data_IF_034655284820
#
_entry.id   IF_034655284820
#
_cell.length_a   1.000
_cell.length_b   1.000
_cell.length_c   1.000
_cell.angle_alpha   90.00
_cell.angle_beta   90.00
_cell.angle_gamma   90.00
#
_symmetry.space_group_name_H-M   'P 1'
#
loop_
_entity.id
_entity.type
_entity.pdbx_description
1 polymer ?
#
# COMPACT_ATOMS: atom_id res chain seq x y z
N UNK A 1 6.97 -29.73 9.85
CA UNK A 1 5.94 -29.21 8.74
C UNK A 1 5.10 -28.04 9.57
N UNK A 2 5.50 -27.11 9.68
CA UNK A 2 5.22 -25.88 10.21
C UNK A 2 4.14 -25.74 8.84
N UNK A 3 2.94 -25.93 9.36
CA UNK A 3 0.94 -24.99 8.87
C UNK A 3 0.62 -24.39 10.41
N UNK A 4 1.47 -23.46 9.86
CA UNK A 4 1.13 -21.83 11.21
C UNK A 4 1.62 -20.74 10.79
N UNK A 5 0.84 -19.98 10.09
CA UNK A 5 0.37 -18.62 9.97
C UNK A 5 -0.20 -18.53 8.91
N UNK A 6 -1.03 -17.08 9.08
CA UNK A 6 -2.24 -16.86 8.45
C UNK A 6 -3.71 -17.65 8.59
N UNK A 7 -4.10 -17.04 10.02
CA UNK A 7 -5.59 -17.05 10.36
C UNK A 7 -5.88 -15.96 9.41
N UNK A 8 -7.23 -16.40 8.91
CA UNK A 8 -7.91 -15.13 8.53
C UNK A 8 -8.23 -14.59 9.47
N UNK A 9 -7.95 -12.86 9.43
CA UNK A 9 -8.75 -12.04 10.19
C UNK A 9 -10.53 -12.20 9.91
N UNK A 10 -11.47 -12.55 10.33
CA UNK A 10 -12.55 -12.41 10.27
C UNK A 10 -13.47 -11.20 10.50
N UNK A 11 -13.61 -10.13 9.48
CA UNK A 11 -13.85 -9.28 9.21
C UNK A 11 -14.30 -8.40 8.25
N UNK A 12 -14.91 -6.87 8.33
CA UNK A 12 -15.48 -6.83 7.26
C UNK A 12 -13.90 -5.70 6.85
N UNK A 13 -13.79 -5.47 5.33
CA UNK A 13 -12.88 -4.57 4.57
C UNK A 13 -13.47 -3.34 4.15
N UNK A 14 -13.46 -1.85 4.26
CA UNK A 14 -13.50 -1.13 3.44
C UNK A 14 -13.02 -1.10 1.98
N UNK A 15 -13.73 -1.10 0.87
CA UNK A 15 -13.67 -1.14 -0.54
C UNK A 15 -13.72 0.33 -0.80
N UNK A 16 -13.78 1.05 -1.59
CA UNK A 16 -13.54 2.17 -2.05
C UNK A 16 -13.08 1.83 -3.61
N UNK A 17 -14.26 2.30 -4.32
CA UNK A 17 -14.07 1.97 -6.53
C UNK A 17 -13.48 3.37 -6.95
N UNK A 18 -12.02 3.40 -6.58
CA UNK A 18 -11.01 3.93 -7.18
C UNK A 18 -10.67 3.81 -9.29
N UNK A 19 -11.60 2.77 -9.37
CA UNK A 19 -11.50 2.43 -11.08
C UNK A 19 -11.55 3.78 -11.94
N UNK A 20 -12.22 4.87 -11.70
CA UNK A 20 -11.98 5.66 -12.27
C UNK A 20 -11.38 6.86 -11.91
N UNK A 21 -10.86 6.96 -10.75
CA UNK A 21 -9.68 8.13 -10.86
C UNK A 21 -8.11 7.36 -10.94
N UNK A 22 -8.04 6.32 -11.15
CA UNK A 22 -7.03 5.38 -10.99
C UNK A 22 -6.60 6.23 -12.80
N UNK A 23 -8.04 6.21 -13.80
CA UNK A 23 -7.62 5.87 -14.98
C UNK A 23 -7.49 8.00 -15.43
N UNK A 24 -7.35 8.10 -14.53
CA UNK A 24 -7.28 10.11 -14.57
C UNK A 24 -6.04 10.66 -14.01
N UNK A 25 -5.85 9.13 -13.30
CA UNK A 25 -4.23 9.51 -12.87
C UNK A 25 -3.10 9.32 -13.76
N UNK A 26 -2.13 9.97 -13.49
CA UNK A 26 -1.00 9.93 -14.84
C UNK A 26 -0.14 8.60 -13.94
N UNK A 27 0.18 7.16 -14.18
CA UNK A 27 0.54 6.44 -13.90
C UNK A 27 2.42 6.72 -13.89
N UNK A 28 2.82 6.32 -12.19
CA UNK A 28 3.68 6.58 -12.00
C UNK A 28 4.93 5.26 -12.42
N UNK A 29 6.09 5.72 -13.31
CA UNK A 29 6.44 4.05 -13.93
C UNK A 29 7.91 4.01 -13.04
N UNK A 30 7.79 4.32 -11.81
CA UNK A 30 9.06 4.09 -10.90
C UNK A 30 9.41 2.98 -11.07
N UNK A 31 11.17 2.78 -11.86
CA UNK A 31 11.74 1.30 -11.77
C UNK A 31 11.95 0.95 -10.79
N UNK A 32 11.55 -0.35 -10.65
CA UNK A 32 11.99 -1.12 -10.04
C UNK A 32 13.27 -2.05 -10.21
N UNK A 33 14.21 -2.24 -9.32
CA UNK A 33 15.38 -2.45 -9.74
C UNK A 33 15.31 -4.45 -9.83
N UNK A 34 16.02 -4.77 -11.02
CA UNK A 34 15.57 -6.38 -10.88
C UNK A 34 15.68 -6.76 -9.82
N UNK A 35 15.17 -7.93 -8.84
CA UNK A 35 15.13 -8.81 -7.44
C UNK A 35 16.45 -9.75 -7.99
N UNK A 36 17.16 -10.09 -9.10
CA UNK A 36 18.87 -10.33 -8.94
C UNK A 36 19.69 -9.05 -8.45
N UNK A 37 19.46 -8.27 -9.18
CA UNK A 37 20.30 -6.33 -8.75
C UNK A 37 20.21 -6.88 -7.37
N UNK A 38 19.12 -6.64 -7.14
CA UNK A 38 18.85 -6.38 -5.18
C UNK A 38 20.07 -7.50 -4.69
N UNK A 39 19.11 -8.54 -5.01
CA UNK A 39 19.62 -10.05 -4.05
C UNK A 39 21.49 -10.15 -4.00
N UNK A 40 21.70 -9.35 -4.93
CA UNK A 40 23.31 -9.35 -5.17
C UNK A 40 23.91 -8.38 -4.40
N UNK A 41 23.32 -7.88 -4.04
CA UNK A 41 23.94 -6.31 -3.17
C UNK A 41 24.03 -7.24 -2.04
N UNK A 42 22.94 -7.97 -1.68
CA UNK A 42 22.46 -8.33 -0.47
C UNK A 42 23.65 -9.30 -0.09
N UNK A 43 24.37 -9.79 -1.11
CA UNK A 43 25.20 -11.07 -0.96
C UNK A 43 26.22 -11.09 -0.25
N UNK A 44 26.79 -11.92 0.87
CA UNK A 44 28.22 -11.53 1.62
C UNK A 44 27.99 -11.34 3.10
N UNK A 45 27.30 -11.21 3.42
CA UNK A 45 27.14 -10.33 4.78
C UNK A 45 26.45 -12.15 5.92
N UNK A 46 26.85 -11.52 7.00
CA UNK A 46 26.50 -13.11 7.52
C UNK A 46 25.64 -12.77 8.48
N UNK A 47 24.38 -11.89 8.88
CA UNK A 47 23.02 -11.50 9.55
C UNK A 47 22.47 -10.59 8.20
N UNK A 48 20.94 -11.41 8.43
CA UNK A 48 20.06 -10.46 7.85
C UNK A 48 18.54 -10.29 8.55
N UNK A 49 18.49 -9.04 8.88
CA UNK A 49 16.93 -8.57 9.13
C UNK A 49 16.21 -8.51 8.14
N UNK A 50 14.75 -8.80 8.04
CA UNK A 50 13.46 -7.84 7.28
C UNK A 50 12.66 -7.61 8.27
N UNK A 51 12.43 -6.28 7.44
CA UNK A 51 11.02 -5.40 8.10
C UNK A 51 9.95 -5.71 7.47
N UNK A 52 8.90 -6.03 7.77
CA UNK A 52 7.36 -5.84 7.45
C UNK A 52 6.50 -4.21 7.66
N UNK A 53 6.62 -3.91 6.52
CA UNK A 53 5.68 -2.72 7.11
C UNK A 53 4.03 -2.67 7.36
N UNK A 54 3.75 -3.18 8.42
CA UNK A 54 2.17 -3.20 8.63
C UNK A 54 1.59 -2.03 7.97
N UNK A 55 0.46 -2.43 7.26
CA UNK A 55 -0.43 -1.71 6.67
C UNK A 55 0.25 0.10 5.56
N UNK A 56 1.72 -0.94 4.90
CA UNK A 56 2.46 0.36 4.45
C UNK A 56 2.14 1.54 3.60
N UNK A 57 0.87 1.19 3.11
CA UNK A 57 0.04 2.43 2.42
C UNK A 57 -0.38 3.60 3.09
N UNK A 58 -1.02 2.93 4.41
CA UNK A 58 -1.70 3.94 5.22
C UNK A 58 -0.38 4.81 6.28
N UNK A 59 0.50 4.65 6.10
CA UNK A 59 1.93 5.37 6.27
C UNK A 59 2.22 6.18 5.98
N UNK A 60 2.21 6.37 4.20
CA UNK A 60 2.24 7.37 3.77
C UNK A 60 1.60 8.37 3.39
N UNK A 61 1.54 10.30 3.79
CA UNK A 61 0.81 10.88 3.70
C UNK A 61 0.27 10.84 2.16
N UNK A 62 -0.67 11.53 2.37
CA UNK A 62 -1.34 12.12 1.10
C UNK A 62 -0.73 13.47 0.47
N UNK A 63 -0.41 13.81 -0.64
CA UNK A 63 -0.82 15.75 -0.41
C UNK A 63 -1.59 16.80 -0.37
N UNK A 64 -2.27 17.00 0.69
CA UNK A 64 -2.65 18.55 0.93
C UNK A 64 -3.78 18.86 -0.50
N UNK A 65 -3.18 18.76 -1.54
CA UNK A 65 -4.21 18.87 -3.02
C UNK A 65 -5.08 17.65 -3.83
N UNK A 66 -4.16 16.68 -3.67
CA UNK A 66 -4.45 15.27 -3.69
C UNK A 66 -5.69 14.72 -2.82
N UNK A 67 -5.76 15.18 -1.70
CA UNK A 67 -6.41 14.55 -0.62
C UNK A 67 -8.25 14.52 -0.86
N UNK A 68 -8.46 15.75 -1.98
CA UNK A 68 -9.59 15.91 -2.28
C UNK A 68 -10.36 14.99 -3.25
N UNK A 69 -9.12 14.76 -4.16
CA UNK A 69 -9.63 13.61 -5.57
C UNK A 69 -9.98 12.33 -4.52
N UNK A 70 -9.32 11.58 -3.36
CA UNK A 70 -10.03 10.72 -2.97
C UNK A 70 -10.94 10.57 -2.34
N UNK A 71 -11.95 11.72 -1.92
CA UNK A 71 -12.92 11.96 -1.25
C UNK A 71 -14.16 10.58 -1.69
N UNK A 72 -15.01 9.78 -0.58
CA UNK A 72 -15.97 8.74 -1.14
C UNK A 72 -17.02 9.02 0.16
N UNK A 73 -18.35 8.80 -0.38
CA UNK A 73 -19.27 8.76 0.39
C UNK A 73 -19.68 7.84 1.16
N UNK A 74 -19.32 7.85 2.43
CA UNK A 74 -19.59 6.87 3.78
C UNK A 74 -21.04 7.23 4.18
N UNK A 75 -21.82 6.38 5.03
CA UNK A 75 -23.42 6.33 5.49
C UNK A 75 -23.85 7.43 6.48
N UNK A 76 -22.85 8.66 6.70
CA UNK A 76 -22.93 9.50 7.34
C UNK A 76 -22.46 10.52 6.92
N UNK A 77 -21.81 11.12 5.68
CA UNK A 77 -21.46 12.04 4.83
C UNK A 77 -20.04 12.01 4.51
N UNK A 78 -19.27 12.81 3.43
CA UNK A 78 -18.26 12.84 2.71
C UNK A 78 -16.86 12.51 3.99
N UNK A 79 -16.42 11.96 3.47
CA UNK A 79 -14.72 11.55 3.50
C UNK A 79 -13.93 11.58 2.76
N UNK A 80 -12.28 11.93 2.95
CA UNK A 80 -11.41 12.00 2.17
C UNK A 80 -10.27 11.31 3.00
N UNK A 81 -8.95 10.87 1.67
CA UNK A 81 -7.88 10.66 2.35
C UNK A 81 -7.14 11.56 2.73
N UNK A 82 -6.24 11.29 4.07
CA UNK A 82 -5.27 12.12 4.57
C UNK A 82 -4.05 11.50 4.21
N UNK A 83 -4.11 9.73 4.10
CA UNK A 83 -2.97 8.96 3.78
C UNK A 83 -2.95 7.73 2.98
N UNK A 84 -2.22 7.46 2.08
CA UNK A 84 -2.59 6.62 0.93
C UNK A 84 -3.63 5.64 0.77
N UNK A 85 -4.60 5.52 0.17
CA UNK A 85 -5.61 4.92 0.29
C UNK A 85 -5.04 3.29 -0.17
N UNK A 86 -5.56 2.22 -0.19
CA UNK A 86 -5.66 1.08 -0.79
C UNK A 86 -7.08 0.53 -1.88
#
# INVERSE_FOLDING_TARGET
>A
TEKSRFQRKEGWWMVIDFRDLNKKTIGDSYPLPDIAEILSQLGGEKYFSVFDLASGFHQVAMDEQDSEITAFIGPNGHYEYVRMPI
#
